data_IF_028613724220
#
_entry.id   IF_028613724220
#
_cell.length_a   1.000
_cell.length_b   1.000
_cell.length_c   1.000
_cell.angle_alpha   90.00
_cell.angle_beta   90.00
_cell.angle_gamma   90.00
#
_symmetry.space_group_name_H-M   'P 1'
#
loop_
_entity.id
_entity.type
_entity.pdbx_description
1 polymer ?
#
# COMPACT_ATOMS: atom_id res chain seq x y z
N UNK A 1 14.05 -0.61 -28.34
CA UNK A 1 14.21 0.33 -27.44
C UNK A 1 12.64 0.88 -27.40
N UNK A 2 11.88 1.30 -26.06
CA UNK A 2 10.36 1.67 -25.47
C UNK A 2 10.73 3.32 -25.85
N UNK A 3 10.32 3.90 -26.91
CA UNK A 3 10.58 5.77 -26.91
C UNK A 3 9.88 6.53 -25.75
N UNK A 4 11.02 7.41 -25.02
CA UNK A 4 10.59 8.07 -23.75
C UNK A 4 8.95 8.84 -23.85
N UNK A 5 8.82 9.28 -25.51
CA UNK A 5 7.89 10.02 -25.71
C UNK A 5 6.67 9.52 -25.72
N UNK A 6 6.24 7.71 -25.58
CA UNK A 6 4.89 7.22 -25.33
C UNK A 6 4.69 7.14 -23.94
N UNK A 7 5.51 7.47 -23.08
CA UNK A 7 4.94 7.42 -21.61
C UNK A 7 4.94 8.35 -21.14
N UNK A 8 5.05 9.81 -21.82
CA UNK A 8 4.98 11.22 -21.47
C UNK A 8 3.41 11.78 -21.83
N UNK A 9 2.95 10.59 -22.85
CA UNK A 9 1.74 11.21 -23.19
C UNK A 9 0.87 9.97 -23.15
N UNK A 10 0.94 9.03 -22.40
CA UNK A 10 0.46 7.73 -21.61
C UNK A 10 -0.28 7.76 -20.44
N UNK A 11 -1.40 8.32 -20.43
CA UNK A 11 -2.09 8.59 -18.98
C UNK A 11 -2.77 7.18 -18.45
N UNK A 12 -2.91 5.99 -19.47
CA UNK A 12 -3.23 4.76 -18.64
C UNK A 12 -1.84 4.20 -18.22
N UNK A 13 -0.81 4.30 -18.47
CA UNK A 13 0.86 3.60 -17.76
C UNK A 13 1.04 4.60 -16.70
N UNK A 14 0.57 5.76 -16.87
CA UNK A 14 0.85 7.22 -15.60
C UNK A 14 -0.06 6.48 -14.43
N UNK A 15 -1.15 6.23 -14.84
CA UNK A 15 -2.11 6.04 -13.53
C UNK A 15 -2.11 4.01 -12.73
N UNK A 16 -1.50 3.65 -13.55
CA UNK A 16 -0.65 2.32 -13.60
C UNK A 16 0.15 2.51 -12.46
N UNK A 17 1.27 3.06 -12.85
CA UNK A 17 2.85 3.34 -12.41
C UNK A 17 2.26 4.00 -10.69
N UNK A 18 1.18 4.80 -10.72
CA UNK A 18 0.56 5.29 -9.65
C UNK A 18 -0.33 4.29 -8.77
N UNK A 19 -0.82 3.47 -9.07
CA UNK A 19 -1.08 2.39 -8.41
C UNK A 19 -0.67 1.85 -7.78
N UNK A 20 1.17 0.92 -8.65
CA UNK A 20 1.63 0.22 -8.22
C UNK A 20 2.69 1.46 -7.12
N UNK A 21 2.64 2.32 -7.05
CA UNK A 21 3.55 2.64 -6.11
C UNK A 21 3.22 2.57 -5.00
N UNK A 22 1.58 2.70 -4.64
CA UNK A 22 1.28 2.48 -3.46
C UNK A 22 1.17 1.37 -2.56
N UNK A 23 1.31 -0.04 -3.46
CA UNK A 23 1.18 -1.16 -3.14
C UNK A 23 3.04 -1.61 -2.98
N UNK A 24 3.57 -1.38 -4.18
CA UNK A 24 5.25 -2.12 -4.51
C UNK A 24 5.78 -0.82 -4.64
N UNK A 25 7.47 -0.76 -4.28
CA UNK A 25 8.49 0.20 -4.52
C UNK A 25 8.44 -0.04 -6.64
N UNK A 26 7.95 0.89 -7.13
CA UNK A 26 8.71 1.29 -8.69
C UNK A 26 10.09 1.00 -8.48
N UNK A 27 10.75 0.63 -9.58
CA UNK A 27 11.74 0.31 -9.97
C UNK A 27 12.07 2.11 -11.00
N UNK A 28 13.28 2.45 -10.54
CA UNK A 28 14.62 3.86 -10.87
C UNK A 28 13.92 4.18 -11.93
N UNK A 29 13.34 3.36 -13.57
CA UNK A 29 12.66 3.94 -14.49
C UNK A 29 11.44 3.89 -14.89
N UNK A 30 10.94 3.38 -14.05
CA UNK A 30 9.37 3.89 -13.15
C UNK A 30 9.12 5.01 -13.25
N UNK A 31 10.39 5.56 -11.85
CA UNK A 31 10.00 6.58 -10.94
C UNK A 31 10.38 7.54 -12.31
N UNK A 32 10.94 8.19 -13.21
CA UNK A 32 11.52 9.13 -13.84
C UNK A 32 10.43 9.24 -15.26
N UNK A 33 10.00 7.80 -15.72
CA UNK A 33 8.98 7.92 -16.20
C UNK A 33 7.78 8.29 -15.93
N UNK A 34 7.34 8.57 -14.69
CA UNK A 34 6.39 8.85 -14.00
C UNK A 34 6.39 9.81 -13.30
N UNK A 35 7.61 10.65 -13.26
CA UNK A 35 7.62 12.14 -12.84
C UNK A 35 7.63 12.48 -13.83
N UNK A 36 7.88 12.32 -15.30
CA UNK A 36 7.90 13.30 -16.41
C UNK A 36 6.84 13.30 -16.82
N UNK A 37 6.16 12.11 -16.77
CA UNK A 37 4.44 12.61 -17.23
C UNK A 37 3.86 13.20 -15.96
N UNK A 38 4.15 13.60 -14.60
CA UNK A 38 3.14 14.18 -13.75
C UNK A 38 3.70 15.93 -13.87
N UNK A 39 4.92 15.79 -14.98
CA UNK A 39 5.40 17.35 -15.12
C UNK A 39 4.14 18.19 -16.09
N UNK A 40 3.90 17.46 -17.12
CA UNK A 40 2.52 17.84 -18.17
C UNK A 40 1.65 17.33 -17.93
N UNK A 41 1.00 16.50 -17.07
CA UNK A 41 -0.32 16.09 -17.09
C UNK A 41 -1.32 16.34 -15.55
N UNK A 42 -2.16 17.10 -15.77
CA UNK A 42 -2.31 18.04 -14.00
C UNK A 42 -3.43 16.97 -14.02
N UNK A 43 -4.69 16.17 -14.81
CA UNK A 43 -5.58 15.22 -14.31
C UNK A 43 -4.41 14.42 -13.83
N UNK A 44 -3.17 13.40 -14.33
CA UNK A 44 -2.57 12.35 -13.44
C UNK A 44 -2.17 13.08 -12.12
N UNK A 45 -1.61 14.79 -11.86
CA UNK A 45 -1.45 14.97 -10.81
C UNK A 45 -2.59 14.79 -9.46
N UNK A 46 -3.62 15.50 -10.64
CA UNK A 46 -5.08 15.27 -9.87
C UNK A 46 -5.42 13.63 -8.88
N UNK A 47 -5.45 12.54 -9.79
CA UNK A 47 -5.37 11.24 -10.02
C UNK A 47 -4.92 10.72 -8.63
N UNK A 48 -3.52 11.08 -8.65
CA UNK A 48 -2.75 11.19 -7.34
C UNK A 48 -3.19 11.39 -5.71
N UNK A 49 -4.09 12.46 -6.11
CA UNK A 49 -4.42 12.91 -4.92
C UNK A 49 -5.74 11.88 -4.33
N UNK A 50 -6.42 11.99 -5.88
CA UNK A 50 -7.87 11.12 -5.65
C UNK A 50 -7.62 9.45 -5.20
N UNK A 51 -6.61 9.16 -5.75
CA UNK A 51 -6.40 7.81 -5.74
C UNK A 51 -6.04 7.39 -4.43
N UNK A 52 -5.12 8.39 -3.26
CA UNK A 52 -4.41 8.00 -2.62
C UNK A 52 -5.68 8.20 -1.38
N UNK A 53 -6.56 9.45 -1.54
CA UNK A 53 -7.72 9.85 -0.81
C UNK A 53 -8.64 8.56 -0.95
N UNK A 54 -9.03 7.75 -1.90
CA UNK A 54 -9.64 6.50 -2.04
C UNK A 54 -9.01 5.38 -1.16
N UNK A 55 -7.58 4.81 -0.92
CA UNK A 55 -6.99 3.78 -0.08
C UNK A 55 -7.01 4.53 1.22
N UNK A 56 -7.13 5.62 1.56
CA UNK A 56 -6.92 5.79 3.01
C UNK A 56 -8.45 5.70 3.70
N UNK A 57 -9.68 5.92 2.47
CA UNK A 57 -10.90 5.60 3.01
C UNK A 57 -11.56 4.46 2.69
N UNK A 58 -10.73 3.66 2.03
CA UNK A 58 -11.17 1.94 2.19
C UNK A 58 -10.15 1.67 3.45
N UNK A 59 -9.00 1.82 3.67
CA UNK A 59 -8.72 1.54 5.01
C UNK A 59 -8.86 1.78 6.36
N UNK A 60 -9.70 2.96 6.00
CA UNK A 60 -10.85 3.62 7.60
C UNK A 60 -12.16 2.48 7.46
N UNK A 61 -12.67 2.18 6.33
CA UNK A 61 -13.81 1.02 6.19
C UNK A 61 -13.37 0.13 6.45
N UNK A 62 -12.31 -0.69 5.80
CA UNK A 62 -11.38 -2.09 6.67
C UNK A 62 -11.30 -2.01 8.19
N UNK A 63 -10.86 -0.84 8.70
CA UNK A 63 -10.34 -0.62 9.89
C UNK A 63 -11.96 -0.53 10.77
N UNK A 64 -12.72 0.14 10.52
CA UNK A 64 -14.63 0.21 10.92
C UNK A 64 -14.90 -0.94 11.30
N UNK A 65 -15.08 -1.96 10.47
CA UNK A 65 -15.73 -3.79 10.63
C UNK A 65 -14.74 -3.94 11.32
N UNK A 66 -13.17 -3.74 11.69
CA UNK A 66 -12.21 -5.22 11.98
C UNK A 66 -12.19 -4.40 13.84
N UNK A 67 -13.72 -3.43 14.11
CA UNK A 67 -13.73 -2.75 15.73
C UNK A 67 -14.37 -4.39 16.13
N UNK A 68 -15.51 -5.50 15.85
CA UNK A 68 -14.91 -6.75 15.68
C UNK A 68 -13.26 -7.10 16.14
N UNK A 69 -13.32 -6.83 17.47
CA UNK A 69 -12.10 -7.93 17.75
C UNK A 69 -11.56 -8.78 17.27
N UNK A 70 -10.55 -8.69 16.61
CA UNK A 70 -9.62 -9.87 15.94
C UNK A 70 -8.90 -10.20 17.26
N UNK A 71 -9.39 -10.72 18.54
CA UNK A 71 -8.73 -11.30 19.75
C UNK A 71 -8.20 -12.31 19.26
N UNK A 72 -6.81 -13.08 19.81
CA UNK A 72 -6.70 -14.38 19.86
C UNK A 72 -7.55 -15.12 20.86
N UNK A 73 -8.08 -16.42 20.40
CA UNK A 73 -8.86 -17.23 21.16
C UNK A 73 -8.23 -17.02 22.65
N UNK A 74 -9.04 -17.53 23.51
CA UNK A 74 -8.41 -17.46 24.84
C UNK A 74 -7.53 -19.06 25.39
N UNK A 75 -8.06 -19.99 24.14
CA UNK A 75 -7.22 -21.00 24.77
C UNK A 75 -5.93 -21.05 24.34
N UNK A 76 -5.48 -20.40 22.78
CA UNK A 76 -4.24 -20.03 22.69
C UNK A 76 -3.66 -18.84 23.06
N UNK A 77 -4.09 -18.04 23.92
CA UNK A 77 -3.69 -16.83 24.48
C UNK A 77 -3.07 -17.69 26.16
N UNK A 78 -3.97 -18.54 26.77
CA UNK A 78 -3.33 -19.55 27.60
C UNK A 78 -2.33 -20.61 27.40
N UNK A 79 -2.36 -21.29 26.67
CA UNK A 79 -1.58 -21.81 25.99
C UNK A 79 -0.16 -21.25 25.75
N UNK A 80 0.04 -19.87 25.40
CA UNK A 80 0.82 -18.96 25.10
C UNK A 80 2.02 -18.53 26.51
N UNK A 81 0.27 -18.76 27.26
CA UNK A 81 1.03 -17.91 28.85
C UNK A 81 1.89 -19.39 29.34
N UNK A 82 1.45 -20.30 29.28
CA UNK A 82 1.96 -21.41 30.45
C UNK A 82 3.58 -21.78 29.37
N UNK A 83 3.72 -21.82 28.36
CA UNK A 83 4.76 -21.84 27.62
C UNK A 83 5.89 -20.80 28.23
N UNK A 84 5.32 -19.45 28.21
CA UNK A 84 6.02 -18.28 28.94
C UNK A 84 6.80 -18.59 30.07
N UNK A 85 5.57 -18.97 30.93
CA UNK A 85 5.78 -19.29 32.59
C UNK A 85 6.85 -20.79 32.74
N UNK A 86 6.62 -21.51 31.76
CA UNK A 86 7.98 -22.58 31.56
C UNK A 86 9.38 -22.23 31.13
N UNK A 87 9.41 -21.33 30.72
CA UNK A 87 10.34 -20.82 30.16
C UNK A 87 11.39 -19.92 31.70
N UNK A 88 10.41 -18.93 32.31
CA UNK A 88 10.82 -18.78 33.23
C UNK A 88 11.10 -19.30 34.48
N UNK A 89 10.24 -20.33 34.75
CA UNK A 89 10.83 -21.33 35.99
C UNK A 89 12.10 -22.11 35.52
N UNK A 90 13.03 -22.18 34.84
CA UNK A 90 13.66 -22.46 34.23
C UNK A 90 15.18 -22.03 34.19
N UNK A 91 15.02 -20.75 34.65
CA UNK A 91 16.27 -20.18 35.49
C UNK A 91 15.87 -19.91 36.62
#
# INVERSE_FOLDING_TARGET
MSDFKDIIYNCRQATYLIEKRELIKLTFKEQIELRMHLVGCDMCKLYVKQSRKINEMVKQLLKSDMRHTIRLDDDFKNALQTQIDDQLNKN
#
